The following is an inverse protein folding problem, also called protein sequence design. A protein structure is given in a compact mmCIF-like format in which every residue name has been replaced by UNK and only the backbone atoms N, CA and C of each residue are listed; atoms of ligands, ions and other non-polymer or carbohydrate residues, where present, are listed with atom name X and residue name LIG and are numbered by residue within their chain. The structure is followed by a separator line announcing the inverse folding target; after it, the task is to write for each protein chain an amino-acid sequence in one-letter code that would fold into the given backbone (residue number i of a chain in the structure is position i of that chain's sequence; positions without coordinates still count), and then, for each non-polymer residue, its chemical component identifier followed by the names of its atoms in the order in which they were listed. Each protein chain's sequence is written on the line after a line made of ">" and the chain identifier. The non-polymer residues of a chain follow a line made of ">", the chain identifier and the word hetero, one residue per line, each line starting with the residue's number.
data_IF_362702196458
#
_entry.id   IF_362702196458
#
_cell.length_a   1.000
_cell.length_b   1.000
_cell.length_c   1.000
_cell.angle_alpha   90.00
_cell.angle_beta   90.00
_cell.angle_gamma   90.00
#
_symmetry.space_group_name_H-M   'P 1'
#
loop_
_entity.id
_entity.type
_entity.pdbx_description
1 polymer ?
#
# COMPACT_ATOMS: atom_id res chain seq x y z
N UNK A 1 -40.75 -22.45 -1.22
CA UNK A 1 -39.53 -22.85 -1.28
C UNK A 1 -38.82 -21.77 -0.44
N UNK A 2 -38.52 -22.43 0.29
CA UNK A 2 -38.05 -21.44 1.65
C UNK A 2 -36.42 -21.23 1.53
N UNK A 3 -36.22 -19.88 2.02
CA UNK A 3 -34.80 -19.32 2.06
C UNK A 3 -34.74 -19.57 3.70
N UNK A 4 -34.04 -20.44 4.06
CA UNK A 4 -33.87 -20.61 5.77
C UNK A 4 -32.94 -19.62 6.23
N UNK A 5 -33.33 -18.85 6.39
CA UNK A 5 -32.56 -17.93 7.70
C UNK A 5 -32.22 -18.36 9.05
N UNK A 6 -30.76 -19.50 8.99
CA UNK A 6 -30.09 -19.55 9.85
C UNK A 6 -29.29 -18.58 10.86
N UNK A 7 -30.17 -18.06 11.69
CA UNK A 7 -29.42 -17.01 12.42
C UNK A 7 -29.12 -17.95 13.90
N UNK A 8 -27.65 -18.55 13.61
CA UNK A 8 -26.38 -18.47 14.34
C UNK A 8 -26.26 -17.17 15.82
N UNK A 9 -26.26 -17.09 16.91
CA UNK A 9 -26.11 -16.22 18.11
C UNK A 9 -24.45 -16.02 17.95
N UNK A 10 -24.62 -14.28 17.97
CA UNK A 10 -23.99 -13.55 18.54
C UNK A 10 -23.09 -13.12 17.76
N UNK A 11 -22.47 -13.52 16.73
CA UNK A 11 -21.77 -13.21 15.97
C UNK A 11 -21.54 -12.41 14.17
N UNK A 12 -21.96 -11.15 14.16
CA UNK A 12 -22.34 -10.37 13.06
C UNK A 12 -21.01 -10.80 12.09
N UNK A 13 -21.20 -11.63 10.87
CA UNK A 13 -20.43 -12.11 10.33
C UNK A 13 -19.61 -10.94 9.11
N UNK A 14 -18.57 -10.83 9.38
CA UNK A 14 -18.11 -9.46 8.76
C UNK A 14 -17.87 -9.62 7.15
N UNK A 15 -18.67 -8.39 6.85
CA UNK A 15 -18.74 -7.96 5.71
C UNK A 15 -17.90 -7.99 4.94
N UNK A 16 -17.21 -9.20 4.08
CA UNK A 16 -16.17 -8.88 2.92
C UNK A 16 -16.27 -7.33 2.41
N UNK A 17 -15.91 -6.30 2.70
CA UNK A 17 -16.02 -5.01 2.50
C UNK A 17 -14.46 -4.62 1.59
N UNK A 18 -13.71 -5.90 1.88
CA UNK A 18 -12.68 -6.44 0.97
C UNK A 18 -12.63 -6.47 -0.70
N UNK A 19 -13.56 -7.19 -0.91
CA UNK A 19 -13.73 -8.40 -2.06
C UNK A 19 -13.21 -7.40 -2.94
N UNK A 20 -13.26 -6.40 -3.59
CA UNK A 20 -12.55 -5.29 -4.52
C UNK A 20 -12.11 -3.70 -4.69
N UNK A 21 -11.19 -3.69 -3.52
CA UNK A 21 -10.39 -2.74 -3.39
C UNK A 21 -9.63 -2.40 -4.68
N UNK A 22 -9.88 -1.28 -5.27
CA UNK A 22 -9.27 -0.90 -6.43
C UNK A 22 -7.88 0.12 -6.21
N UNK A 23 -6.91 0.03 -6.59
CA UNK A 23 -5.21 0.80 -7.02
C UNK A 23 -5.49 1.80 -7.84
N UNK A 24 -5.41 3.03 -7.49
CA UNK A 24 -5.19 4.30 -7.89
C UNK A 24 -3.75 4.74 -8.65
N UNK A 25 -3.42 4.82 -9.38
CA UNK A 25 -2.22 5.42 -10.19
C UNK A 25 -2.18 6.72 -9.40
N UNK A 26 -2.92 7.73 -9.68
CA UNK A 26 -2.87 9.27 -9.09
C UNK A 26 -2.56 9.18 -7.50
N UNK A 27 -2.89 8.06 -6.91
CA UNK A 27 -3.45 7.93 -5.63
C UNK A 27 -1.77 7.41 -5.01
N UNK A 28 -1.15 6.21 -5.71
CA UNK A 28 -0.03 5.67 -5.47
C UNK A 28 1.18 6.57 -5.97
N UNK A 29 1.24 6.99 -7.47
CA UNK A 29 1.99 8.60 -7.60
C UNK A 29 2.32 9.55 -6.12
N UNK A 30 1.26 9.85 -6.01
CA UNK A 30 1.42 10.88 -4.63
C UNK A 30 1.63 10.28 -3.30
N UNK A 31 1.35 8.83 -2.96
CA UNK A 31 1.84 8.44 -1.74
C UNK A 31 3.26 8.36 -2.17
N UNK A 32 3.86 7.10 -3.32
CA UNK A 32 5.15 7.28 -3.72
C UNK A 32 5.93 8.80 -3.46
N UNK A 33 5.57 10.16 -4.15
CA UNK A 33 6.38 11.09 -3.62
C UNK A 33 6.57 11.47 -2.66
N UNK A 34 5.64 11.59 -1.51
CA UNK A 34 5.57 11.09 -0.12
C UNK A 34 6.31 10.78 0.49
N UNK A 35 6.22 9.35 0.15
CA UNK A 35 7.65 8.25 0.98
C UNK A 35 9.13 8.98 0.50
N UNK A 36 8.90 9.43 -0.90
CA UNK A 36 10.43 9.85 -1.24
C UNK A 36 11.22 11.08 -0.38
N UNK A 37 9.98 11.74 -0.39
CA UNK A 37 10.24 13.13 -0.10
C UNK A 37 10.80 12.85 1.58
N UNK A 38 9.95 11.61 3.01
CA UNK A 38 10.33 11.23 3.78
C UNK A 38 11.37 10.53 3.83
N UNK A 39 12.11 9.83 2.59
CA UNK A 39 13.69 9.36 2.39
C UNK A 39 14.62 10.16 2.03
N UNK A 40 14.09 11.45 1.62
CA UNK A 40 14.86 12.72 1.43
C UNK A 40 15.51 13.31 2.56
N UNK A 41 14.38 13.75 3.50
CA UNK A 41 14.81 14.15 4.88
C UNK A 41 15.42 13.07 5.67
N UNK A 42 15.39 11.87 6.04
CA UNK A 42 16.39 11.21 6.23
C UNK A 42 17.60 10.90 5.62
N UNK A 43 17.97 11.12 4.44
CA UNK A 43 19.25 11.16 3.70
C UNK A 43 20.06 13.00 4.38
N UNK A 44 18.96 13.50 4.57
CA UNK A 44 19.57 15.42 4.97
C UNK A 44 20.10 14.56 6.27
N UNK A 45 19.42 13.98 7.15
CA UNK A 45 19.75 13.73 8.82
C UNK A 45 21.52 12.66 8.81
N UNK A 46 21.22 11.92 7.64
CA UNK A 46 22.52 11.40 7.14
C UNK A 46 23.88 11.55 6.70
N UNK A 47 23.59 12.84 6.56
CA UNK A 47 24.29 13.73 5.66
C UNK A 47 24.44 13.07 4.46
N UNK A 48 23.56 12.27 3.72
CA UNK A 48 23.72 11.78 2.47
C UNK A 48 23.48 12.51 1.37
N UNK A 49 24.49 13.10 0.71
CA UNK A 49 24.34 14.04 -0.24
C UNK A 49 23.84 13.40 -1.68
N UNK A 50 23.18 14.15 -2.50
CA UNK A 50 22.23 13.48 -3.80
C UNK A 50 21.03 13.05 -4.09
N UNK A 51 21.01 12.50 -5.20
CA UNK A 51 19.66 12.03 -5.63
C UNK A 51 19.43 11.08 -4.63
N UNK A 52 17.91 10.78 -4.15
CA UNK A 52 17.40 9.74 -3.25
C UNK A 52 17.43 8.64 -4.55
N UNK A 53 17.66 7.44 -4.38
CA UNK A 53 17.35 6.27 -4.50
C UNK A 53 17.31 4.90 -4.05
N UNK A 54 16.54 4.07 -4.69
CA UNK A 54 16.38 2.70 -3.88
C UNK A 54 17.52 2.04 -3.48
N UNK A 55 18.67 2.47 -4.08
CA UNK A 55 20.18 1.66 -3.48
C UNK A 55 20.41 2.55 -2.71
N UNK A 56 20.80 3.48 -2.53
CA UNK A 56 21.10 4.34 -0.86
C UNK A 56 20.46 3.92 -0.32
N UNK A 57 18.57 3.84 -0.19
CA UNK A 57 17.67 3.77 0.86
C UNK A 57 18.22 1.97 1.15
N UNK A 58 18.55 1.24 0.41
CA UNK A 58 18.56 0.07 1.05
C UNK A 58 20.08 -0.10 1.76
N UNK A 59 21.14 0.37 1.18
CA UNK A 59 22.06 0.45 1.72
C UNK A 59 22.12 1.12 3.11
N UNK A 60 21.17 2.42 3.47
CA UNK A 60 21.07 2.82 4.23
C UNK A 60 20.72 2.33 5.81
N UNK A 61 19.30 0.98 5.39
CA UNK A 61 18.88 0.43 6.27
C UNK A 61 19.43 -1.09 6.37
N UNK A 62 20.34 -1.23 5.94
CA UNK A 62 21.72 -2.51 5.83
C UNK A 62 22.16 -1.70 6.80
N UNK A 63 23.61 -0.71 7.03
CA UNK A 63 24.13 -0.04 7.88
C UNK A 63 23.30 0.13 9.18
N UNK A 64 22.21 0.54 9.35
CA UNK A 64 21.63 1.00 10.42
C UNK A 64 20.90 -0.33 10.94
N UNK A 65 21.03 -1.76 10.55
CA UNK A 65 20.81 -3.10 11.04
C UNK A 65 21.87 -3.44 12.03
N UNK A 66 23.42 -3.74 10.70
CA UNK A 66 24.65 -3.53 11.58
C UNK A 66 24.91 -3.17 12.70
N UNK A 67 24.66 -1.51 12.57
CA UNK A 67 24.94 -0.71 13.93
C UNK A 67 24.08 -1.64 14.96
N UNK A 68 22.17 -1.79 14.80
CA UNK A 68 21.83 -2.16 15.78
C UNK A 68 22.49 -3.69 16.06
N UNK A 69 22.90 -4.15 15.71
CA UNK A 69 23.55 -5.84 15.86
C UNK A 69 24.71 -5.35 16.80
N UNK A 70 25.45 -4.43 16.00
CA UNK A 70 26.84 -4.21 16.81
C UNK A 70 27.19 -3.79 18.60
N UNK A 71 25.89 -2.80 18.18
CA UNK A 71 25.21 -2.11 20.15
C UNK A 71 24.71 -2.97 20.41
N UNK A 72 24.14 -4.45 20.16
CA UNK A 72 23.79 -5.55 21.00
C UNK A 72 22.57 -5.16 21.46
N UNK A 73 21.77 -4.28 20.62
CA UNK A 73 20.64 -4.20 20.73
C UNK A 73 19.42 -5.44 20.54
N UNK A 74 18.72 -5.72 21.08
CA UNK A 74 17.15 -6.65 21.52
C UNK A 74 16.17 -6.14 20.93
N UNK A 75 15.70 -6.38 19.93
CA UNK A 75 14.62 -5.79 19.22
C UNK A 75 13.50 -6.27 20.13
N UNK A 76 12.89 -5.60 20.74
CA UNK A 76 11.32 -5.51 21.28
C UNK A 76 10.20 -5.58 20.53
N UNK A 77 9.16 -6.24 20.49
CA UNK A 77 7.88 -6.26 20.15
C UNK A 77 6.83 -6.70 21.07
N UNK A 78 5.69 -6.20 20.90
CA UNK A 78 4.22 -6.15 21.47
C UNK A 78 3.65 -4.92 21.91
N UNK A 79 2.82 -4.93 22.15
CA UNK A 79 2.26 -3.57 22.68
C UNK A 79 2.54 -3.48 24.66
N UNK A 80 2.98 -2.36 24.83
CA UNK A 80 2.84 -1.75 26.52
C UNK A 80 4.44 -1.43 26.60
N UNK A 81 5.64 -2.04 25.64
CA UNK A 81 6.84 -2.00 25.16
C UNK A 81 7.87 -0.75 24.86
N UNK A 82 8.67 -0.34 25.46
CA UNK A 82 8.83 1.18 24.71
C UNK A 82 10.17 0.90 23.98
N UNK A 83 10.26 0.19 22.71
CA UNK A 83 11.06 -0.03 21.56
C UNK A 83 12.06 1.21 21.74
N UNK A 84 13.47 1.07 21.60
CA UNK A 84 14.50 1.68 22.13
C UNK A 84 14.57 2.53 20.37
N UNK A 85 15.56 3.62 20.31
CA UNK A 85 15.85 4.83 19.69
C UNK A 85 15.97 4.41 18.54
N UNK A 86 17.29 3.55 18.54
CA UNK A 86 17.83 2.65 17.17
C UNK A 86 17.09 1.97 16.83
N UNK A 87 16.41 0.15 17.36
CA UNK A 87 15.14 -0.25 16.27
C UNK A 87 13.75 1.21 15.52
N UNK A 88 13.95 2.35 16.54
CA UNK A 88 12.87 2.73 15.40
C UNK A 88 13.47 3.75 14.59
N UNK A 89 14.47 3.69 14.55
CA UNK A 89 14.80 4.32 13.53
C UNK A 89 15.56 3.17 12.51
N UNK A 90 15.91 2.24 12.41
CA UNK A 90 15.76 0.84 11.75
C UNK A 90 14.84 0.90 11.08
N UNK A 91 13.40 0.21 11.77
CA UNK A 91 12.00 0.27 11.77
C UNK A 91 11.38 1.48 10.56
N UNK A 92 11.77 2.84 11.00
CA UNK A 92 11.36 3.74 10.41
C UNK A 92 11.90 3.59 8.28
N UNK A 93 13.04 3.43 8.74
CA UNK A 93 13.66 3.32 7.31
C UNK A 93 13.53 2.05 6.31
N UNK A 94 12.77 1.06 7.17
CA UNK A 94 12.91 0.16 6.39
C UNK A 94 11.13 0.26 6.24
N UNK A 95 10.03 0.33 6.88
CA UNK A 95 9.04 1.38 6.36
C UNK A 95 9.09 2.27 5.20
N UNK A 96 9.92 2.89 5.30
CA UNK A 96 9.93 3.63 3.95
C UNK A 96 10.21 2.83 3.02
N UNK A 97 11.40 2.23 2.87
CA UNK A 97 12.37 1.21 2.16
C UNK A 97 10.82 0.35 1.50
N UNK A 98 10.41 -0.59 2.10
CA UNK A 98 9.34 -1.96 2.01
C UNK A 98 8.20 -0.47 0.93
N UNK A 99 7.30 0.64 1.64
CA UNK A 99 6.42 1.10 1.13
C UNK A 99 7.21 1.84 -0.30
N UNK A 100 8.13 1.79 -0.61
CA UNK A 100 8.45 2.05 -1.61
C UNK A 100 8.76 1.37 -2.98
N UNK A 101 9.13 0.02 -2.74
CA UNK A 101 8.96 -1.33 -3.46
C UNK A 101 7.96 -1.28 -3.81
N UNK A 102 6.96 -1.02 -3.01
CA UNK A 102 5.48 -1.94 -2.99
C UNK A 102 4.81 -0.84 -3.97
N UNK A 103 4.83 0.51 -3.93
CA UNK A 103 4.40 1.55 -4.90
C UNK A 103 4.20 1.34 -6.39
N UNK A 104 6.61 1.05 -6.31
CA UNK A 104 6.67 0.99 -8.07
C UNK A 104 6.36 -0.22 -8.25
N UNK A 105 6.17 -1.32 -7.47
CA UNK A 105 5.50 -2.81 -8.09
C UNK A 105 4.05 -2.59 -8.52
N UNK A 106 3.36 -1.85 -7.88
CA UNK A 106 1.79 -1.24 -8.00
C UNK A 106 1.77 -0.68 -9.45
N UNK A 107 2.93 0.38 -9.64
CA UNK A 107 2.86 1.29 -10.78
C UNK A 107 3.42 0.18 -11.90
N UNK A 108 4.29 -0.47 -12.06
CA UNK A 108 4.89 -1.94 -12.75
C UNK A 108 3.75 -2.43 -13.45
N UNK A 109 2.65 -2.75 -11.86
CA UNK A 109 1.24 -3.83 -12.33
C UNK A 109 0.62 -2.82 -13.13
N UNK A 110 0.08 -1.87 -12.90
CA UNK A 110 -0.81 -0.93 -13.74
C UNK A 110 -0.28 -0.62 -15.52
N UNK A 111 1.44 -0.88 -15.33
CA UNK A 111 1.92 -0.57 -16.85
C UNK A 111 1.92 0.64 -17.24
N UNK A 112 1.93 1.46 -18.56
CA UNK A 112 1.81 2.65 -18.71
C UNK A 112 0.37 2.95 -19.51
N UNK A 113 -0.39 1.88 -19.82
CA UNK A 113 -1.60 1.85 -19.67
C UNK A 113 -3.21 2.17 -19.15
N UNK A 114 -3.38 1.57 -17.86
CA UNK A 114 -4.07 1.55 -16.84
C UNK A 114 -3.72 2.25 -15.77
N UNK A 115 -5.36 3.17 -15.79
CA UNK A 115 -5.18 4.27 -14.49
C UNK A 115 -5.72 3.34 -13.50
N UNK A 116 -6.14 2.00 -12.72
CA UNK A 116 -6.58 1.56 -11.78
C UNK A 116 -5.83 0.15 -12.33
N UNK A 117 -6.09 -0.63 -11.21
CA UNK A 117 -6.78 -2.15 -11.36
C UNK A 117 -7.01 -2.71 -9.76
N UNK A 118 -8.04 -4.09 -9.72
CA UNK A 118 -8.32 -4.53 -8.71
C UNK A 118 -7.33 -5.26 -8.45
N UNK A 119 -6.97 -5.10 -6.98
CA UNK A 119 -5.97 -6.28 -6.21
C UNK A 119 -6.51 -7.43 -6.11
N UNK A 120 -7.76 -7.71 -6.61
CA UNK A 120 -8.13 -8.97 -6.32
C UNK A 120 -8.06 -9.49 -8.16
N UNK A 121 -7.92 -8.86 -8.92
CA UNK A 121 -8.03 -9.47 -10.22
C UNK A 121 -7.53 -8.08 -10.95
N UNK A 122 -6.37 -8.53 -11.15
CA UNK A 122 -5.18 -7.10 -11.75
C UNK A 122 -5.75 -6.91 -13.30
N UNK A 123 -6.32 -7.41 -13.84
CA UNK A 123 -6.96 -7.06 -15.01
C UNK A 123 -7.95 -6.53 -15.12
N UNK A 124 -8.83 -6.86 -13.86
CA UNK A 124 -9.82 -5.78 -14.26
C UNK A 124 -9.65 -4.03 -13.45
N UNK A 125 -10.14 -3.53 -14.56
CA UNK A 125 -9.75 -1.97 -14.45
C UNK A 125 -11.30 -1.06 -14.36
N UNK A 126 -10.93 -0.18 -13.00
CA UNK A 126 -12.80 0.55 -13.00
C UNK A 126 -12.70 1.36 -14.51
N UNK A 127 -13.49 1.17 -15.02
CA UNK A 127 -14.14 2.11 -16.21
C UNK A 127 -15.24 2.89 -15.62
N UNK A 128 -15.16 4.38 -15.60
CA UNK A 128 -15.68 5.51 -15.93
C UNK A 128 -16.73 5.25 -17.05
N UNK A 129 -17.99 4.55 -16.42
CA UNK A 129 -19.04 4.42 -17.29
C UNK A 129 -19.64 6.22 -17.38
N UNK A 130 -19.21 6.79 -18.41
CA UNK A 130 -19.68 7.91 -19.14
C UNK A 130 -21.08 8.12 -19.26
N UNK A 131 -21.87 8.51 -18.33
CA UNK A 131 -23.34 8.64 -18.31
C UNK A 131 -23.56 9.78 -19.92
N UNK A 132 -23.77 8.90 -20.78
CA UNK A 132 -24.78 9.11 -21.67
C UNK A 132 -25.89 9.26 -21.32
N UNK A 133 -26.64 10.97 -21.31
CA UNK A 133 -28.03 10.70 -20.60
C UNK A 133 -28.51 10.10 -21.84
N UNK A 134 -29.14 9.04 -21.89
CA UNK A 134 -30.08 8.22 -22.52
C UNK A 134 -31.23 7.53 -21.54
N UNK A 135 -32.35 8.34 -21.42
CA UNK A 135 -33.81 8.14 -20.70
C UNK A 135 -33.54 7.10 -20.16
N UNK A 136 -34.29 7.48 -18.90
CA UNK A 136 -35.19 6.47 -18.29
C UNK A 136 -34.98 5.07 -17.81
N UNK A 137 -35.05 5.26 -16.27
CA UNK A 137 -35.23 3.71 -15.61
C UNK A 137 -34.34 3.02 -15.00
N UNK A 138 -33.81 3.08 -13.80
CA UNK A 138 -33.67 2.60 -12.09
C UNK A 138 -32.43 2.04 -12.42
N UNK A 139 -31.40 1.90 -11.41
CA UNK A 139 -30.66 1.20 -10.47
C UNK A 139 -29.06 1.62 -11.02
N UNK A 140 -28.46 1.83 -10.52
CA UNK A 140 -27.07 1.98 -9.95
C UNK A 140 -26.88 0.64 -9.90
N UNK A 141 -26.25 -0.07 -10.90
CA UNK A 141 -25.06 -1.46 -10.77
C UNK A 141 -24.00 -1.32 -11.17
N UNK A 142 -22.81 -0.27 -10.80
CA UNK A 142 -21.45 -0.89 -11.09
C UNK A 142 -21.21 -2.30 -11.47
N UNK A 143 -21.10 -2.80 -13.04
CA UNK A 143 -20.71 -4.10 -13.48
C UNK A 143 -19.31 -3.87 -13.73
N UNK A 144 -18.08 -4.82 -12.98
CA UNK A 144 -17.57 -5.25 -13.51
C UNK A 144 -16.79 -5.92 -15.00
N UNK A 145 -16.73 -4.98 -15.82
CA UNK A 145 -16.03 -6.00 -17.25
C UNK A 145 -14.66 -6.09 -17.10
N UNK A 146 -14.96 -7.57 -16.91
CA UNK A 146 -13.43 -8.51 -17.82
C UNK A 146 -13.10 -8.08 -19.18
N UNK A 147 -12.28 -7.81 -19.71
CA UNK A 147 -11.98 -7.36 -20.75
C UNK A 147 -11.19 -9.09 -21.43
N UNK A 148 -11.45 -9.58 -22.68
CA UNK A 148 -11.33 -11.03 -22.99
C UNK A 148 -9.61 -11.27 -23.22
#
# INVERSE_FOLDING_TARGET
>A
MEHEEVFIDGTKLESKANRYTFVWRKTTEKHLAKVQEAVRQEFEQHEISGNVTLKKLRALVGSEKMACEKAGIVFVHGTGRRKPPEQRAYERLHTLLEKWEDYEKKLFTMGNSRNSYSKTDPDATFMHMKEDHCATGSSNLATMCRLP
#
